data_IF_036668255984
#
_entry.id   IF_036668255984
#
_cell.length_a   1.000
_cell.length_b   1.000
_cell.length_c   1.000
_cell.angle_alpha   90.00
_cell.angle_beta   90.00
_cell.angle_gamma   90.00
#
_symmetry.space_group_name_H-M   'P 1'
#
loop_
_entity.id
_entity.type
_entity.pdbx_description
1 polymer ?
#
# COMPACT_ATOMS: atom_id res chain seq x y z
N UNK A 1 -5.01 -27.93 10.45
CA UNK A 1 -4.95 -27.52 8.90
C UNK A 1 -4.57 -29.08 7.96
N UNK A 2 -5.02 -29.03 6.72
CA UNK A 2 -5.36 -30.35 5.87
C UNK A 2 -4.39 -29.60 4.88
N UNK A 3 -3.20 -29.74 4.77
CA UNK A 3 -2.57 -29.93 3.99
C UNK A 3 -2.22 -30.38 3.04
N UNK A 4 -2.83 -30.46 1.49
CA UNK A 4 -2.77 -31.59 0.53
C UNK A 4 -1.60 -31.99 -0.03
N UNK A 5 -1.39 -33.11 0.31
CA UNK A 5 -0.44 -34.32 -0.56
C UNK A 5 -0.39 -34.16 -1.91
N UNK A 6 -1.51 -33.70 -2.61
CA UNK A 6 -2.17 -34.04 -4.33
C UNK A 6 -0.67 -34.41 -5.32
N UNK A 7 -0.69 -34.69 -5.45
CA UNK A 7 0.44 -35.28 -6.53
C UNK A 7 0.43 -33.75 -7.62
N UNK A 8 -0.94 -33.37 -7.82
CA UNK A 8 -1.06 -32.20 -8.91
C UNK A 8 -0.70 -30.77 -8.61
N UNK A 9 -0.41 -30.77 -6.92
CA UNK A 9 0.41 -29.09 -6.92
C UNK A 9 1.52 -29.06 -6.72
N UNK A 10 2.67 -29.49 -7.12
CA UNK A 10 3.61 -29.22 -7.95
C UNK A 10 3.45 -28.69 -9.37
N UNK A 11 2.72 -29.17 -10.25
CA UNK A 11 2.79 -28.98 -11.87
C UNK A 11 1.65 -27.49 -11.54
N UNK A 12 0.46 -27.29 -10.28
CA UNK A 12 -0.21 -25.88 -10.71
C UNK A 12 1.20 -25.18 -9.57
N UNK A 13 1.98 -25.51 -9.21
CA UNK A 13 3.10 -23.91 -8.84
C UNK A 13 3.75 -23.97 -9.41
N UNK A 14 4.05 -24.93 -10.28
CA UNK A 14 5.23 -24.88 -11.07
C UNK A 14 4.92 -23.63 -12.57
N UNK A 15 3.56 -23.84 -12.35
CA UNK A 15 2.91 -23.15 -13.98
C UNK A 15 2.45 -22.19 -13.45
N UNK A 16 2.02 -21.63 -12.07
CA UNK A 16 2.34 -20.15 -11.82
C UNK A 16 3.48 -19.00 -11.57
N UNK A 17 4.15 -20.37 -11.29
CA UNK A 17 5.48 -19.79 -10.83
C UNK A 17 6.07 -18.68 -12.58
N UNK A 18 6.01 -20.25 -13.51
CA UNK A 18 6.57 -19.80 -14.72
C UNK A 18 5.61 -18.58 -15.18
N UNK A 19 4.46 -18.23 -15.22
CA UNK A 19 3.78 -17.60 -15.21
C UNK A 19 4.08 -15.92 -14.90
N UNK A 20 4.33 -16.07 -13.67
CA UNK A 20 5.18 -14.85 -12.72
C UNK A 20 6.54 -14.61 -13.45
N UNK A 21 7.13 -15.50 -13.37
CA UNK A 21 8.52 -15.21 -14.15
C UNK A 21 8.53 -14.37 -15.60
N UNK A 22 7.46 -14.95 -16.20
CA UNK A 22 7.36 -14.48 -17.75
C UNK A 22 6.99 -12.87 -17.85
N UNK A 23 5.82 -13.03 -16.96
CA UNK A 23 4.95 -11.37 -17.02
C UNK A 23 5.29 -10.31 -16.12
N UNK A 24 6.48 -10.81 -14.71
CA UNK A 24 7.15 -9.60 -14.26
C UNK A 24 7.91 -9.72 -14.52
N UNK A 25 8.69 -10.35 -15.33
CA UNK A 25 10.22 -10.71 -15.61
C UNK A 25 11.52 -10.64 -14.57
N UNK A 26 10.76 -12.05 -13.76
CA UNK A 26 11.24 -12.29 -12.45
C UNK A 26 12.24 -13.94 -12.29
N UNK A 27 13.43 -13.39 -11.83
CA UNK A 27 14.42 -15.30 -11.88
C UNK A 27 13.33 -16.08 -10.92
N UNK A 28 13.99 -17.14 -11.50
CA UNK A 28 12.83 -18.36 -10.19
C UNK A 28 12.94 -18.01 -8.77
N UNK A 29 13.83 -17.63 -8.01
CA UNK A 29 13.87 -17.69 -6.57
C UNK A 29 12.79 -16.36 -6.41
N UNK A 30 12.46 -15.38 -6.77
CA UNK A 30 12.12 -14.29 -7.22
C UNK A 30 10.73 -14.55 -7.01
N UNK A 31 10.23 -15.46 -8.35
CA UNK A 31 9.09 -15.46 -8.45
C UNK A 31 7.98 -16.58 -7.33
N UNK A 32 8.92 -17.72 -6.93
CA UNK A 32 8.81 -18.57 -5.96
C UNK A 32 8.63 -17.72 -4.46
N UNK A 33 9.22 -16.92 -4.19
CA UNK A 33 9.30 -15.95 -3.27
C UNK A 33 7.44 -15.07 -3.25
N UNK A 34 7.69 -14.95 -4.11
CA UNK A 34 6.18 -13.97 -4.50
C UNK A 34 5.14 -14.79 -4.56
N UNK A 35 5.20 -15.76 -4.84
CA UNK A 35 3.89 -17.18 -4.83
C UNK A 35 3.82 -17.20 -3.50
N UNK A 36 4.73 -17.79 -2.74
CA UNK A 36 4.88 -18.25 -1.52
C UNK A 36 4.25 -17.32 -0.13
N UNK A 37 4.68 -16.37 -0.54
CA UNK A 37 4.27 -15.34 0.52
C UNK A 37 3.02 -14.73 0.30
N UNK A 38 2.19 -15.14 -0.60
CA UNK A 38 0.97 -14.98 -1.11
C UNK A 38 -0.31 -15.63 0.10
N UNK A 39 -1.61 -14.96 0.36
CA UNK A 39 -2.80 -15.68 0.44
C UNK A 39 -3.18 -17.23 0.05
N UNK A 40 -2.53 -16.68 -1.76
CA UNK A 40 -3.03 -16.97 -2.70
C UNK A 40 -2.71 -19.11 -2.32
N UNK A 41 -1.10 -18.72 -2.01
CA UNK A 41 -0.86 -20.07 -1.69
C UNK A 41 -1.38 -20.88 -0.83
N UNK A 42 -1.80 -20.35 0.49
CA UNK A 42 -1.97 -21.04 1.45
C UNK A 42 -3.62 -21.56 1.11
N UNK A 43 -4.49 -21.10 -0.13
CA UNK A 43 -5.44 -21.52 -0.32
C UNK A 43 -5.14 -22.92 -1.33
N UNK A 44 -4.02 -23.04 -1.80
CA UNK A 44 -3.67 -23.77 -2.56
C UNK A 44 -3.03 -25.26 -1.87
N UNK A 45 -2.40 -24.75 -0.76
CA UNK A 45 -2.31 -25.88 0.31
C UNK A 45 -3.78 -26.97 1.15
N UNK A 46 -4.50 -25.58 0.86
CA UNK A 46 -6.03 -26.40 1.53
C UNK A 46 -6.84 -27.12 0.38
N UNK A 47 -6.98 -28.27 0.32
CA UNK A 47 -7.57 -29.21 -0.59
C UNK A 47 -9.28 -28.67 -0.85
N UNK A 48 -9.57 -28.11 0.77
CA UNK A 48 -11.49 -27.86 0.52
C UNK A 48 -11.40 -26.44 -0.27
N UNK A 49 -10.78 -26.07 -0.63
CA UNK A 49 -10.59 -24.45 -1.48
C UNK A 49 -10.61 -24.98 -3.19
N UNK A 50 -10.64 -25.92 -3.33
CA UNK A 50 -10.53 -26.42 -4.74
C UNK A 50 -10.22 -25.93 -5.52
N UNK A 51 -8.63 -24.99 -5.31
CA UNK A 51 -8.03 -24.35 -6.14
C UNK A 51 -7.71 -25.03 -7.50
N UNK A 52 -7.42 -26.28 -7.61
CA UNK A 52 -6.93 -27.06 -8.49
C UNK A 52 -7.61 -27.10 -10.13
N UNK A 53 -9.01 -26.52 -9.42
CA UNK A 53 -10.27 -26.46 -10.47
C UNK A 53 -9.51 -25.00 -11.55
N UNK A 54 -9.37 -24.06 -11.23
CA UNK A 54 -8.76 -22.87 -11.66
C UNK A 54 -7.08 -22.92 -12.31
N UNK A 55 -7.28 -22.24 -13.77
CA UNK A 55 -6.29 -22.56 -14.66
C UNK A 55 -5.08 -21.64 -14.18
N UNK A 56 -4.20 -21.54 -14.74
CA UNK A 56 -2.55 -20.71 -14.70
C UNK A 56 -2.98 -19.49 -14.26
N UNK A 57 -3.84 -18.76 -15.31
CA UNK A 57 -4.25 -17.81 -16.01
C UNK A 57 -5.17 -17.33 -14.76
N UNK A 58 -5.65 -17.78 -14.43
CA UNK A 58 -7.00 -17.33 -13.31
C UNK A 58 -6.40 -17.36 -12.04
N UNK A 59 -5.16 -18.21 -12.00
CA UNK A 59 -4.60 -18.12 -9.98
C UNK A 59 -3.38 -16.98 -10.52
N UNK A 60 -2.95 -16.82 -11.95
CA UNK A 60 -2.39 -15.52 -11.23
C UNK A 60 -3.17 -14.37 -11.78
N UNK A 61 -4.30 -13.76 -12.02
CA UNK A 61 -4.86 -12.73 -11.68
C UNK A 61 -5.36 -12.97 -10.31
N UNK A 62 -5.96 -13.79 -9.55
CA UNK A 62 -6.12 -14.06 -8.54
C UNK A 62 -4.84 -13.29 -7.34
N UNK A 63 -3.75 -13.83 -7.67
CA UNK A 63 -2.50 -13.72 -7.36
C UNK A 63 -1.88 -12.14 -7.21
N UNK A 64 -2.62 -11.74 -8.96
CA UNK A 64 -2.12 -9.94 -8.89
C UNK A 64 -3.18 -9.41 -8.18
N UNK A 65 -4.34 -9.43 -8.38
CA UNK A 65 -5.67 -8.57 -7.39
C UNK A 65 -4.78 -8.71 -6.33
N UNK A 66 -4.67 -9.53 -5.59
CA UNK A 66 -4.15 -9.58 -3.84
C UNK A 66 -3.23 -8.88 -3.59
N UNK A 67 -2.21 -8.94 -4.34
CA UNK A 67 -0.91 -8.14 -4.28
C UNK A 67 -1.19 -6.52 -4.43
N UNK A 68 -2.38 -5.96 -5.57
CA UNK A 68 -2.72 -4.90 -5.56
C UNK A 68 -3.51 -4.42 -4.56
N UNK A 69 -4.16 -5.56 -4.08
CA UNK A 69 -5.45 -4.50 -2.97
C UNK A 69 -4.02 -4.33 -1.71
N UNK A 70 -2.92 -5.25 -1.04
CA UNK A 70 -2.19 -4.73 0.05
C UNK A 70 -1.50 -3.62 -0.45
N UNK A 71 -0.90 -3.37 -1.41
CA UNK A 71 -0.05 -2.28 -1.96
C UNK A 71 -1.24 -0.91 -1.57
N UNK A 72 -2.17 -1.28 -2.37
CA UNK A 72 -2.99 -0.39 -2.19
C UNK A 72 -3.13 0.59 -0.10
N UNK A 73 -3.82 -0.97 0.37
CA UNK A 73 -3.31 -0.77 2.20
C UNK A 73 -2.85 -0.51 2.63
N UNK A 74 -1.69 -0.52 1.95
CA UNK A 74 -0.52 0.48 2.92
C UNK A 74 -0.01 1.41 2.06
N UNK A 75 -0.13 1.81 0.87
CA UNK A 75 -0.07 3.45 0.80
C UNK A 75 -1.26 4.52 1.16
N UNK A 76 -2.54 3.58 1.62
CA UNK A 76 -3.26 3.94 2.46
C UNK A 76 -3.14 4.71 3.99
N UNK A 77 -2.43 3.55 4.56
CA UNK A 77 -1.76 3.73 6.20
C UNK A 77 -0.68 4.51 6.10
N UNK A 78 0.21 4.89 5.00
CA UNK A 78 1.18 6.01 5.47
C UNK A 78 1.04 6.70 5.12
N UNK A 79 -0.25 6.86 4.37
CA UNK A 79 -0.80 8.37 4.26
C UNK A 79 -1.73 8.94 5.47
N UNK A 80 -2.00 8.18 6.01
CA UNK A 80 -2.97 8.61 7.15
C UNK A 80 -1.64 8.60 8.36
N UNK A 81 -0.58 7.91 8.92
CA UNK A 81 0.66 8.13 9.20
C UNK A 81 1.13 9.61 8.70
N UNK A 82 1.13 9.81 7.46
CA UNK A 82 1.47 10.92 7.08
C UNK A 82 0.67 12.69 7.63
N UNK A 83 -0.27 12.45 7.32
CA UNK A 83 -1.71 13.33 7.83
C UNK A 83 -1.35 13.60 9.47
N UNK A 84 -1.14 12.36 10.11
CA UNK A 84 -0.90 12.46 11.69
C UNK A 84 0.20 13.53 12.31
N UNK A 85 1.66 12.65 11.48
CA UNK A 85 2.80 13.43 11.80
C UNK A 85 2.78 14.64 11.48
N UNK A 86 2.36 14.95 10.22
CA UNK A 86 2.72 16.40 10.16
C UNK A 86 1.37 17.53 11.12
N UNK A 87 0.11 16.71 11.03
CA UNK A 87 -0.51 17.77 12.02
C UNK A 87 -0.20 17.95 13.36
N UNK A 88 0.19 16.94 13.99
CA UNK A 88 1.01 17.01 15.13
C UNK A 88 2.17 17.77 15.01
N UNK A 89 3.16 17.64 14.21
CA UNK A 89 4.22 18.23 13.87
C UNK A 89 4.05 19.93 13.86
N UNK A 90 2.70 19.94 13.28
CA UNK A 90 2.26 21.48 13.37
C UNK A 90 2.77 22.30 14.22
N UNK A 91 1.53 21.43 14.91
CA UNK A 91 1.02 21.63 16.40
C UNK A 91 2.32 22.41 17.44
N UNK A 92 3.41 21.25 17.27
CA UNK A 92 4.33 21.65 18.38
C UNK A 92 5.26 22.97 17.62
N UNK A 93 5.24 22.90 16.54
CA UNK A 93 6.54 23.63 16.06
C UNK A 93 5.36 25.29 16.34
N UNK A 94 4.36 25.24 16.42
CA UNK A 94 3.80 26.86 15.52
C UNK A 94 2.99 26.94 17.78
N UNK A 95 3.60 25.78 18.48
CA UNK A 95 2.69 25.94 19.87
C UNK A 95 1.18 26.39 20.08
N UNK A 96 0.44 25.54 18.90
CA UNK A 96 -1.15 25.80 18.80
C UNK A 96 -1.72 24.61 19.16
N UNK A 97 -2.51 24.82 19.60
CA UNK A 97 -3.67 23.77 20.27
C UNK A 97 -4.08 23.05 19.49
N UNK A 98 -4.25 21.67 19.57
CA UNK A 98 -4.45 20.75 18.51
C UNK A 98 -6.33 20.46 18.00
N UNK A 99 -6.86 21.13 18.90
CA UNK A 99 -8.46 21.64 17.90
C UNK A 99 -8.15 22.61 17.42
N UNK A 100 -7.31 23.87 17.64
CA UNK A 100 -7.66 24.74 16.68
C UNK A 100 -6.49 24.63 15.22
N UNK A 101 -5.70 23.99 15.40
CA UNK A 101 -5.36 23.16 14.33
C UNK A 101 -5.82 22.71 13.46
N UNK A 102 -6.67 21.79 13.75
CA UNK A 102 -7.52 20.54 12.81
C UNK A 102 -8.56 21.31 11.79
N UNK A 103 -8.96 22.46 13.13
CA UNK A 103 -9.72 23.54 12.07
C UNK A 103 -8.98 24.51 11.13
N UNK A 104 -7.41 24.63 11.29
CA UNK A 104 -7.16 25.60 10.72
C UNK A 104 -6.96 24.62 8.92
N UNK A 105 -6.71 22.94 9.60
CA UNK A 105 -6.22 22.14 8.43
C UNK A 105 -7.70 21.71 7.59
N UNK A 106 -8.86 21.56 8.44
CA UNK A 106 -10.24 21.67 7.41
C UNK A 106 -10.53 22.91 6.46
N UNK A 107 -10.45 24.04 7.26
CA UNK A 107 -10.42 25.40 6.89
C UNK A 107 -9.64 25.72 5.08
N UNK A 108 -8.63 25.45 4.92
CA UNK A 108 -7.72 25.00 4.02
C UNK A 108 -7.60 23.89 3.55
N UNK A 109 -8.26 22.82 3.34
CA UNK A 109 -8.21 21.75 2.78
C UNK A 109 -6.70 20.92 2.87
N UNK A 110 -5.72 21.11 3.87
CA UNK A 110 -4.35 21.04 3.95
C UNK A 110 -4.15 19.02 3.71
N UNK A 111 -5.33 18.63 4.64
CA UNK A 111 -5.36 16.89 4.32
C UNK A 111 -5.21 16.56 2.92
N UNK A 112 -6.05 17.31 1.89
CA UNK A 112 -6.08 16.97 0.94
C UNK A 112 -4.27 17.46 0.04
N UNK A 113 -3.84 18.71 0.04
CA UNK A 113 -2.91 19.09 0.20
C UNK A 113 -2.07 18.15 -0.01
N UNK A 114 -1.51 17.29 1.63
CA UNK A 114 -0.79 16.42 2.28
C UNK A 114 -0.68 14.99 1.00
N UNK A 115 -2.24 14.49 0.82
CA UNK A 115 -2.53 13.43 -0.04
C UNK A 115 -1.65 13.53 -1.17
N UNK A 116 -2.13 14.75 -1.97
CA UNK A 116 -1.40 15.16 -2.94
C UNK A 116 -0.10 15.08 -4.06
N UNK A 117 0.39 15.32 -2.06
CA UNK A 117 2.22 15.76 -2.35
C UNK A 117 2.91 14.89 -1.28
N UNK A 118 1.88 13.38 -0.88
CA UNK A 118 2.39 12.48 -0.20
C UNK A 118 4.15 12.42 -1.05
N UNK A 119 4.11 11.92 -2.36
CA UNK A 119 5.00 11.12 -2.76
C UNK A 119 6.28 11.61 -2.73
N UNK A 120 6.39 13.35 -2.80
CA UNK A 120 7.30 14.31 -2.82
C UNK A 120 7.66 14.84 -1.39
N UNK A 121 6.16 14.99 -0.07
CA UNK A 121 6.53 15.33 1.13
C UNK A 121 7.11 14.03 1.75
N UNK A 122 7.28 12.88 2.09
CA UNK A 122 6.95 12.24 2.60
C UNK A 122 8.34 12.08 3.07
N UNK A 123 9.15 12.10 2.58
CA UNK A 123 10.13 11.57 2.25
C UNK A 123 11.17 12.99 3.10
N UNK A 124 10.96 14.11 2.86
CA UNK A 124 11.68 15.53 3.56
C UNK A 124 11.69 15.64 4.82
N UNK A 125 12.42 16.39 5.76
CA UNK A 125 12.68 16.47 7.17
C UNK A 125 11.38 16.96 8.00
N UNK A 126 11.07 17.16 9.29
CA UNK A 126 10.07 17.78 9.52
C UNK A 126 9.71 19.34 9.14
N UNK A 127 11.07 19.85 9.66
CA UNK A 127 10.85 21.24 9.15
C UNK A 127 10.57 21.82 7.71
N UNK A 128 10.74 20.97 6.81
CA UNK A 128 10.48 21.13 5.25
C UNK A 128 9.07 20.75 5.22
N UNK A 129 8.40 20.16 5.81
CA UNK A 129 7.10 19.51 5.61
C UNK A 129 6.30 20.92 6.36
N UNK A 130 6.61 21.16 7.47
CA UNK A 130 6.15 22.18 8.21
C UNK A 130 5.90 23.24 7.28
N UNK A 131 7.00 23.95 6.90
CA UNK A 131 7.36 25.06 5.79
C UNK A 131 6.28 25.16 4.32
N UNK A 132 6.27 23.56 4.03
CA UNK A 132 5.04 23.47 2.43
C UNK A 132 3.81 23.62 3.31
N UNK A 133 3.75 23.71 4.30
CA UNK A 133 2.58 23.59 4.82
C UNK A 133 1.77 24.90 5.15
N UNK A 134 2.86 25.71 5.77
CA UNK A 134 2.98 27.23 6.07
C UNK A 134 2.68 27.97 4.62
N UNK A 135 3.35 27.48 3.47
CA UNK A 135 3.33 28.12 2.20
C UNK A 135 1.83 27.86 1.79
N UNK A 136 1.15 26.97 1.91
CA UNK A 136 0.33 26.30 1.46
C UNK A 136 -0.84 27.47 2.00
N UNK A 137 -0.95 27.35 3.03
CA UNK A 137 -2.07 28.34 4.12
C UNK A 137 -1.94 29.45 3.69
N UNK A 138 -0.43 29.93 3.52
CA UNK A 138 -0.48 31.51 2.87
C UNK A 138 -0.58 31.88 1.53
N UNK A 139 -0.87 30.80 0.32
CA UNK A 139 -1.38 30.75 -0.93
C UNK A 139 -2.53 30.66 -0.97
N UNK A 140 -3.33 30.03 0.09
CA UNK A 140 -4.59 29.91 0.18
C UNK A 140 -5.46 31.18 0.92
N UNK A 141 -4.75 31.85 1.61
CA UNK A 141 -4.97 33.09 2.71
C UNK A 141 -5.32 34.27 1.54
N UNK A 142 -4.41 34.09 0.21
CA UNK A 142 -4.20 35.38 -0.63
C UNK A 142 -4.95 35.53 -1.57
N UNK A 143 -5.72 34.13 -1.84
CA UNK A 143 -6.53 34.16 -2.83
C UNK A 143 -8.23 34.40 -2.70
N UNK A 144 -7.96 34.31 -1.35
CA UNK A 144 -9.27 34.47 -0.93
C UNK A 144 -9.74 36.38 -0.64
#
# INVERSE_FOLDING_TARGET
MNTTNSPMRPFMVKDLVQMVMRRKNLFFEDAVSYVYTSDLYKKILDEESKMWYFSASALYEMLEDEKRSKRQHEISDKKLMFRIFSLESYCDYFNIYHEDALVLFREYDVFNFLDDTFEVLHTQDEKYIIDSIKRYISSRRKGR
#
